data_IF_341739457531
#
_entry.id   IF_341739457531
#
_cell.length_a   1.000
_cell.length_b   1.000
_cell.length_c   1.000
_cell.angle_alpha   90.00
_cell.angle_beta   90.00
_cell.angle_gamma   90.00
#
_symmetry.space_group_name_H-M   'P 1'
#
loop_
_entity.id
_entity.type
_entity.pdbx_description
1 polymer ?
#
# COMPACT_ATOMS: atom_id res chain seq x y z
N UNK A 1 23.37 -10.25 -37.54
CA UNK A 1 23.30 -10.39 -36.22
C UNK A 1 22.79 -9.58 -35.51
N UNK A 2 21.84 -9.93 -34.24
CA UNK A 2 20.85 -8.90 -33.61
C UNK A 2 21.62 -8.66 -32.39
N UNK A 3 21.38 -7.13 -32.52
CA UNK A 3 22.17 -6.50 -31.53
C UNK A 3 22.20 -6.76 -30.11
N UNK A 4 20.75 -7.27 -29.61
CA UNK A 4 20.42 -7.45 -28.03
C UNK A 4 20.16 -9.15 -28.11
N UNK A 5 20.66 -9.58 -28.72
CA UNK A 5 20.83 -11.10 -28.86
C UNK A 5 20.73 -12.10 -27.68
N UNK A 6 20.08 -12.62 -27.33
CA UNK A 6 20.46 -13.37 -25.62
C UNK A 6 20.25 -12.42 -24.16
N UNK A 7 19.93 -10.67 -24.54
CA UNK A 7 19.47 -10.20 -23.53
C UNK A 7 17.92 -9.63 -23.32
N UNK A 8 18.18 -9.51 -21.97
CA UNK A 8 16.76 -9.74 -21.47
C UNK A 8 16.26 -8.33 -20.57
N UNK A 9 15.56 -7.62 -20.99
CA UNK A 9 15.18 -6.15 -20.49
C UNK A 9 14.07 -6.28 -19.40
N UNK A 10 13.82 -5.12 -18.76
CA UNK A 10 12.78 -4.51 -18.58
C UNK A 10 13.02 -3.05 -18.24
N UNK A 11 11.74 -2.49 -18.70
CA UNK A 11 11.61 -1.59 -18.89
C UNK A 11 10.49 -0.71 -17.79
N UNK A 12 11.21 0.33 -16.82
CA UNK A 12 10.21 1.20 -15.82
C UNK A 12 8.74 1.77 -16.42
N UNK A 13 8.44 1.60 -17.96
CA UNK A 13 6.91 2.46 -18.58
C UNK A 13 7.17 1.55 -19.41
N UNK A 14 5.52 1.39 -19.85
CA UNK A 14 4.32 0.63 -20.47
C UNK A 14 4.71 1.55 -21.98
N UNK A 15 5.76 2.01 -22.20
CA UNK A 15 6.12 2.75 -24.05
C UNK A 15 5.81 1.50 -24.77
N UNK A 16 5.25 1.32 -25.78
CA UNK A 16 4.72 0.76 -26.65
C UNK A 16 5.81 0.95 -27.86
N UNK A 17 6.25 2.00 -27.72
CA UNK A 17 7.70 2.42 -28.87
C UNK A 17 8.87 1.61 -28.36
N UNK A 18 9.14 2.11 -27.32
CA UNK A 18 10.36 1.10 -26.86
C UNK A 18 10.08 -0.36 -26.80
N UNK A 19 8.89 -1.36 -26.40
CA UNK A 19 9.17 -2.15 -26.64
C UNK A 19 9.03 -2.50 -27.81
N UNK A 20 8.82 -2.17 -29.18
CA UNK A 20 9.01 -2.35 -30.66
C UNK A 20 10.04 -2.33 -30.89
N UNK A 21 11.24 -1.35 -30.13
CA UNK A 21 12.52 -0.78 -30.64
C UNK A 21 13.64 -2.06 -30.10
N UNK A 22 13.09 -2.83 -28.86
CA UNK A 22 13.99 -3.93 -28.08
C UNK A 22 13.99 -5.31 -28.83
N UNK A 23 12.31 -5.74 -29.17
CA UNK A 23 12.28 -6.67 -29.88
C UNK A 23 12.61 -7.08 -31.16
N UNK A 24 12.70 -5.55 -32.34
CA UNK A 24 13.29 -5.50 -33.32
C UNK A 24 14.63 -5.72 -33.57
N UNK A 25 15.35 -5.29 -32.67
CA UNK A 25 16.47 -5.85 -32.20
C UNK A 25 17.07 -7.19 -31.33
N UNK A 26 16.62 -7.58 -31.26
CA UNK A 26 16.27 -9.90 -30.60
C UNK A 26 16.39 -9.36 -28.72
N UNK A 27 15.62 -8.28 -28.46
CA UNK A 27 15.82 -8.36 -27.51
C UNK A 27 14.58 -9.02 -26.23
N UNK A 28 14.60 -9.84 -25.41
CA UNK A 28 13.68 -10.10 -25.15
C UNK A 28 13.31 -9.37 -23.75
N UNK A 29 11.65 -8.95 -23.57
CA UNK A 29 11.15 -8.12 -22.38
C UNK A 29 10.98 -9.04 -21.08
N UNK A 30 11.17 -8.92 -20.09
CA UNK A 30 9.94 -9.51 -19.25
C UNK A 30 9.83 -8.59 -18.03
N UNK A 31 8.63 -8.67 -17.23
CA UNK A 31 7.78 -8.06 -16.05
C UNK A 31 8.40 -8.11 -15.01
N UNK A 32 9.25 -9.62 -14.58
CA UNK A 32 9.39 -9.46 -13.59
C UNK A 32 11.20 -9.25 -13.17
N UNK A 33 11.49 -8.64 -12.05
CA UNK A 33 12.86 -8.71 -11.99
C UNK A 33 13.52 -10.13 -11.15
N UNK A 34 14.45 -10.52 -11.83
CA UNK A 34 15.39 -11.97 -11.41
C UNK A 34 16.56 -12.16 -12.17
N UNK A 35 17.17 -13.13 -11.40
CA UNK A 35 18.71 -12.87 -11.59
C UNK A 35 19.25 -13.32 -13.30
N UNK A 36 18.17 -13.83 -14.13
CA UNK A 36 18.50 -13.74 -15.72
C UNK A 36 18.63 -12.56 -16.53
N UNK A 37 18.13 -11.75 -15.53
CA UNK A 37 17.56 -9.70 -16.13
C UNK A 37 18.82 -9.01 -16.25
N UNK A 38 19.73 -8.89 -17.40
CA UNK A 38 20.79 -7.84 -17.90
C UNK A 38 20.38 -6.55 -17.56
N UNK A 39 19.68 -6.06 -18.01
CA UNK A 39 19.27 -4.30 -18.32
C UNK A 39 17.65 -4.03 -17.78
N UNK A 40 18.15 -3.02 -16.62
CA UNK A 40 16.58 -2.19 -16.02
C UNK A 40 16.79 -0.99 -16.81
N UNK A 41 16.23 -0.42 -17.88
CA UNK A 41 15.85 1.11 -18.77
C UNK A 41 14.88 1.81 -17.91
N UNK A 42 15.05 2.69 -17.38
CA UNK A 42 14.71 3.96 -16.38
C UNK A 42 14.52 5.11 -17.70
N UNK A 43 13.39 5.87 -17.93
CA UNK A 43 13.44 7.03 -18.64
C UNK A 43 12.96 8.05 -17.40
N UNK A 44 14.03 9.43 -17.29
CA UNK A 44 13.85 9.71 -16.42
C UNK A 44 12.90 11.06 -15.93
N UNK A 45 11.41 10.96 -16.91
CA UNK A 45 10.41 11.53 -16.48
C UNK A 45 9.37 10.94 -15.88
N UNK A 46 9.72 9.84 -14.78
CA UNK A 46 9.05 9.07 -13.70
C UNK A 46 9.34 8.69 -12.77
N UNK A 47 10.49 9.27 -11.78
CA UNK A 47 10.55 8.67 -10.51
C UNK A 47 9.82 8.59 -9.40
N UNK A 48 9.23 7.54 -9.82
CA UNK A 48 8.33 7.73 -8.41
C UNK A 48 8.47 6.54 -7.43
N UNK A 49 7.86 7.07 -6.26
CA UNK A 49 8.41 5.87 -5.07
C UNK A 49 8.04 4.78 -5.77
N UNK A 50 7.32 4.13 -6.00
CA UNK A 50 6.89 3.04 -7.20
C UNK A 50 8.58 2.28 -7.66
N UNK A 51 8.72 3.47 -8.48
CA UNK A 51 10.24 3.10 -9.44
C UNK A 51 10.90 2.97 -8.18
N UNK A 52 11.22 3.66 -7.44
CA UNK A 52 12.26 4.20 -6.26
C UNK A 52 12.99 2.31 -6.06
N UNK A 53 11.95 1.98 -5.54
CA UNK A 53 11.36 0.59 -4.61
C UNK A 53 11.93 -0.86 -5.65
N UNK A 54 11.00 -0.44 -7.01
CA UNK A 54 12.04 -1.24 -7.59
C UNK A 54 13.49 -1.20 -8.10
N UNK A 55 13.98 0.01 -8.24
CA UNK A 55 15.23 0.50 -8.34
C UNK A 55 16.14 -0.50 -7.40
N UNK A 56 16.08 0.24 -6.28
CA UNK A 56 16.60 -0.68 -4.60
C UNK A 56 16.38 -1.81 -4.82
N UNK A 57 14.92 -3.11 -5.59
CA UNK A 57 15.38 -4.22 -5.36
C UNK A 57 16.37 -4.90 -6.63
N UNK A 58 15.99 -4.03 -7.70
CA UNK A 58 16.95 -4.67 -8.67
C UNK A 58 18.52 -4.18 -8.52
N UNK A 59 19.17 -2.95 -7.45
CA UNK A 59 20.22 -3.51 -7.07
C UNK A 59 20.94 -4.36 -6.59
N UNK A 60 19.46 -5.56 -5.58
CA UNK A 60 20.15 -6.38 -5.65
C UNK A 60 20.87 -7.16 -6.10
N UNK A 61 20.36 -7.51 -7.27
CA UNK A 61 21.13 -8.28 -8.36
C UNK A 61 21.98 -7.70 -9.28
N UNK A 62 23.03 -8.61 -8.68
CA UNK A 62 24.98 -7.69 -9.12
C UNK A 62 24.88 -8.38 -10.79
N UNK A 63 23.67 -8.97 -11.65
CA UNK A 63 24.00 -9.35 -12.65
C UNK A 63 22.86 -8.40 -13.11
N UNK A 64 22.40 -7.62 -13.07
CA UNK A 64 21.49 -6.62 -13.50
C UNK A 64 21.77 -4.96 -13.62
N UNK A 65 22.25 -4.31 -14.67
CA UNK A 65 22.47 -2.89 -15.04
C UNK A 65 22.01 -1.91 -15.20
N UNK A 66 21.37 -0.97 -14.16
CA UNK A 66 20.22 0.08 -14.24
C UNK A 66 20.86 1.20 -15.06
N UNK A 67 20.10 1.12 -16.20
CA UNK A 67 20.59 2.33 -17.53
C UNK A 67 19.50 3.17 -18.02
N UNK A 68 19.65 4.30 -18.26
CA UNK A 68 18.63 5.25 -18.67
C UNK A 68 18.15 4.80 -19.93
N UNK A 69 17.37 5.52 -20.56
CA UNK A 69 16.64 5.48 -21.81
C UNK A 69 17.35 5.84 -22.84
N UNK A 70 18.04 6.72 -22.73
CA UNK A 70 19.53 7.34 -24.05
C UNK A 70 20.40 6.38 -23.90
N UNK A 71 20.88 5.70 -23.26
CA UNK A 71 21.80 4.16 -23.11
C UNK A 71 21.57 3.32 -24.67
N UNK A 72 19.79 3.07 -24.32
CA UNK A 72 19.50 2.24 -25.27
C UNK A 72 19.63 3.06 -27.29
N UNK A 73 19.07 4.42 -27.13
CA UNK A 73 19.05 4.88 -27.83
C UNK A 73 20.63 5.22 -28.52
N UNK A 74 21.48 5.09 -27.92
CA UNK A 74 22.81 5.77 -28.36
C UNK A 74 23.69 4.31 -28.43
N UNK A 75 23.30 3.31 -28.11
CA UNK A 75 23.74 1.71 -28.33
C UNK A 75 23.18 1.55 -29.53
N UNK A 76 21.79 1.74 -30.07
CA UNK A 76 21.46 1.40 -31.44
C UNK A 76 21.96 2.61 -32.59
N UNK A 77 21.68 3.83 -32.39
CA UNK A 77 22.97 4.31 -33.01
C UNK A 77 24.46 4.41 -33.14
N UNK A 78 25.30 3.60 -32.37
CA UNK A 78 26.62 2.94 -32.59
C UNK A 78 26.48 1.59 -33.06
N UNK A 79 25.25 1.48 -33.31
CA UNK A 79 24.81 -0.59 -33.64
C UNK A 79 26.24 -0.79 -32.36
N UNK A 80 26.83 -1.27 -31.23
CA UNK A 80 27.52 -1.58 -30.43
C UNK A 80 26.61 -1.51 -29.00
N UNK A 81 26.95 -2.43 -28.75
CA UNK A 81 26.59 -2.37 -26.40
C UNK A 81 27.33 -1.22 -26.24
N UNK A 82 26.69 0.41 -25.65
CA UNK A 82 27.48 1.24 -24.93
C UNK A 82 27.94 1.01 -23.56
N UNK A 83 28.80 1.02 -23.05
CA UNK A 83 29.22 0.92 -21.70
C UNK A 83 28.35 1.48 -20.84
N UNK A 84 28.11 0.95 -20.24
CA UNK A 84 26.86 1.16 -18.96
C UNK A 84 27.35 1.85 -17.87
N UNK A 85 28.82 2.49 -17.87
CA UNK A 85 29.42 3.28 -16.63
C UNK A 85 28.61 4.62 -16.60
N UNK A 86 28.33 5.12 -18.04
CA UNK A 86 28.20 6.48 -18.33
C UNK A 86 26.55 6.87 -18.13
N UNK A 87 25.69 5.97 -17.80
CA UNK A 87 24.21 5.92 -18.12
C UNK A 87 23.80 5.07 -16.67
N UNK A 88 24.49 4.85 -15.61
CA UNK A 88 23.83 4.00 -14.59
C UNK A 88 23.42 5.33 -13.92
N UNK A 89 22.64 5.09 -13.20
CA UNK A 89 22.24 5.87 -11.95
C UNK A 89 22.61 5.54 -10.84
N UNK A 90 23.52 5.83 -10.84
CA UNK A 90 23.97 6.18 -9.30
C UNK A 90 23.78 6.82 -8.46
N UNK A 91 22.68 6.65 -7.27
CA UNK A 91 22.44 7.32 -6.59
C UNK A 91 22.94 7.13 -5.10
N UNK A 92 24.40 7.07 -5.43
CA UNK A 92 25.09 7.47 -4.38
C UNK A 92 25.92 8.84 -4.59
N UNK A 93 26.20 9.64 -5.68
CA UNK A 93 26.79 10.64 -5.54
C UNK A 93 26.42 11.89 -4.42
N UNK A 94 24.76 11.99 -4.30
CA UNK A 94 24.26 13.26 -3.87
C UNK A 94 24.01 12.78 -2.34
N UNK A 95 24.70 11.82 -1.33
CA UNK A 95 24.68 12.30 -0.02
C UNK A 95 25.73 12.31 0.70
N UNK A 96 26.97 12.57 -0.65
CA UNK A 96 28.42 12.83 -0.15
C UNK A 96 28.84 14.02 -0.42
N UNK A 97 28.06 14.50 -1.60
CA UNK A 97 28.04 16.48 -1.80
C UNK A 97 26.90 17.24 -0.86
N UNK A 98 26.26 16.71 0.34
CA UNK A 98 25.34 17.13 0.95
C UNK A 98 26.19 17.10 2.59
N UNK A 99 27.08 16.52 2.64
CA UNK A 99 28.25 15.93 3.95
C UNK A 99 29.57 16.93 4.05
N UNK A 100 29.78 17.25 2.77
CA UNK A 100 30.64 18.19 2.37
C UNK A 100 30.90 20.32 2.92
N UNK A 101 29.69 19.86 2.30
CA UNK A 101 29.04 21.62 2.43
C UNK A 101 28.41 22.00 3.70
N UNK A 102 28.56 21.17 4.91
CA UNK A 102 27.89 21.34 6.14
C UNK A 102 29.12 20.82 7.46
N UNK A 103 30.20 21.35 6.79
CA UNK A 103 31.79 21.41 7.36
C UNK A 103 32.41 22.74 7.19
N UNK A 104 31.45 23.83 6.79
CA UNK A 104 32.37 24.86 6.30
C UNK A 104 31.60 26.18 7.31
N UNK A 105 30.53 25.90 7.88
CA UNK A 105 29.68 27.32 8.41
C UNK A 105 29.54 27.48 9.59
N UNK A 106 30.57 26.34 10.58
CA UNK A 106 30.81 27.05 11.87
C UNK A 106 32.18 28.05 12.15
N UNK A 107 31.99 29.01 12.06
CA UNK A 107 33.23 29.89 12.35
C UNK A 107 32.61 30.99 12.26
N UNK A 108 31.50 31.99 13.12
CA UNK A 108 31.68 33.11 13.67
C UNK A 108 30.36 33.38 14.71
N UNK A 109 31.20 33.34 16.01
CA UNK A 109 30.13 33.98 17.37
C UNK A 109 29.14 33.46 17.65
N UNK A 110 29.11 33.01 18.90
CA UNK A 110 29.51 33.29 19.92
C UNK A 110 28.49 34.43 21.25
N UNK A 111 28.15 32.98 22.01
CA UNK A 111 27.43 33.46 23.64
C UNK A 111 26.60 34.12 23.61
N UNK A 112 25.57 33.58 24.70
CA UNK A 112 25.20 33.99 25.68
C UNK A 112 24.47 32.87 26.98
N UNK A 113 25.34 31.93 27.27
CA UNK A 113 24.65 31.33 28.85
C UNK A 113 23.65 31.08 29.38
N UNK A 114 23.25 29.73 29.79
CA UNK A 114 22.90 29.28 30.68
C UNK A 114 22.56 29.54 32.32
N UNK A 115 21.17 28.98 32.44
CA UNK A 115 21.47 28.86 33.77
C UNK A 115 19.99 28.26 33.97
N UNK A 116 20.04 26.51 34.94
CA UNK A 116 19.41 26.36 36.24
C UNK A 116 18.45 25.07 35.72
N UNK A 117 18.59 23.82 35.66
CA UNK A 117 18.44 22.75 36.44
C UNK A 117 18.12 23.67 38.15
N UNK A 118 17.50 23.37 39.00
CA UNK A 118 16.99 22.29 39.57
C UNK A 118 16.24 22.54 40.35
N UNK A 119 15.00 21.56 40.79
CA UNK A 119 14.02 21.89 42.46
C UNK A 119 12.91 21.82 42.49
N UNK A 120 11.82 20.93 42.35
CA UNK A 120 11.19 20.82 43.74
C UNK A 120 10.27 19.42 43.30
N UNK A 121 10.34 18.57 44.71
CA UNK A 121 9.44 17.64 44.16
C UNK A 121 8.27 18.41 45.53
N UNK A 122 7.09 17.66 45.77
CA UNK A 122 6.10 17.84 46.54
C UNK A 122 5.22 18.46 46.36
N UNK A 123 3.67 18.28 46.78
CA UNK A 123 2.72 18.03 47.27
C UNK A 123 1.94 17.39 46.82
N UNK A 124 1.20 16.15 47.69
CA UNK A 124 -0.25 15.66 47.75
C UNK A 124 -0.90 16.52 48.47
N UNK A 125 -2.40 16.12 48.00
CA UNK A 125 -3.46 15.50 48.72
C UNK A 125 -4.87 15.63 48.23
N UNK A 126 -5.44 14.37 48.11
CA UNK A 126 -6.77 14.08 48.31
C UNK A 126 -7.85 14.75 47.71
N UNK A 127 -8.92 14.54 46.73
CA UNK A 127 -10.14 13.75 47.35
C UNK A 127 -10.76 12.62 46.64
N UNK A 128 -11.11 11.68 46.83
CA UNK A 128 -12.71 11.19 46.91
C UNK A 128 -13.21 11.01 45.74
N UNK A 129 -13.51 9.73 44.69
CA UNK A 129 -14.85 8.88 44.52
C UNK A 129 -16.47 9.48 45.30
N UNK A 130 -17.58 8.88 45.02
CA UNK A 130 -17.85 7.98 43.52
C UNK A 130 -18.78 8.52 42.73
N UNK A 131 -19.64 7.43 41.64
CA UNK A 131 -20.96 6.76 41.53
C UNK A 131 -21.35 7.29 40.24
N UNK A 132 -21.96 6.26 39.59
CA UNK A 132 -22.54 6.39 38.36
C UNK A 132 -23.77 5.40 38.35
N UNK A 133 -24.55 5.53 37.15
CA UNK A 133 -25.69 5.15 37.04
C UNK A 133 -27.15 5.55 36.59
N UNK A 134 -27.77 5.54 35.99
CA UNK A 134 -29.15 4.62 35.28
C UNK A 134 -30.53 6.04 35.48
N UNK A 135 -30.68 6.64 34.23
CA UNK A 135 -32.12 6.26 33.76
C UNK A 135 -32.33 6.31 32.20
N UNK A 136 -33.11 5.58 31.66
CA UNK A 136 -34.10 5.31 30.56
C UNK A 136 -35.59 6.32 31.04
N UNK A 137 -36.05 7.15 29.80
CA UNK A 137 -37.50 6.74 29.23
C UNK A 137 -37.62 7.34 27.55
N UNK A 138 -38.09 6.88 26.90
CA UNK A 138 -39.02 6.71 25.69
C UNK A 138 -40.09 7.79 25.24
N UNK A 139 -39.92 8.38 23.89
CA UNK A 139 -40.91 8.53 23.60
C UNK A 139 -40.95 9.18 21.72
N UNK A 140 -41.43 8.71 20.92
CA UNK A 140 -42.57 8.98 19.98
C UNK A 140 -41.99 9.85 18.53
N UNK A 141 -42.19 9.29 17.79
CA UNK A 141 -42.77 9.25 16.24
C UNK A 141 -43.41 10.54 16.34
N UNK A 142 -43.26 11.11 14.55
CA UNK A 142 -44.00 11.08 13.77
C UNK A 142 -43.24 11.33 12.23
N UNK A 143 -44.38 10.86 11.27
CA UNK A 143 -43.66 11.10 9.79
C UNK A 143 -43.89 12.24 8.89
N UNK A 144 -43.41 12.51 7.76
CA UNK A 144 -44.09 12.44 6.60
C UNK A 144 -42.89 13.36 5.25
N UNK A 145 -43.14 12.92 4.63
CA UNK A 145 -42.60 13.25 2.84
C UNK A 145 -41.39 13.59 2.64
N UNK A 146 -41.10 13.53 1.65
CA UNK A 146 -39.95 13.55 0.18
C UNK A 146 -40.79 15.07 -0.55
N UNK A 147 -39.59 15.60 -1.18
CA UNK A 147 -39.77 15.56 -2.23
C UNK A 147 -38.31 14.63 -2.99
N UNK A 148 -38.67 14.61 -4.09
CA UNK A 148 -37.72 14.49 -5.72
C UNK A 148 -36.60 15.90 -5.52
N UNK A 149 -35.77 15.62 -6.50
CA UNK A 149 -35.03 15.35 -7.26
C UNK A 149 -33.37 16.22 -7.65
N UNK A 150 -32.18 15.76 -8.25
CA UNK A 150 -31.61 16.03 -8.92
C UNK A 150 -30.07 15.04 -9.00
N UNK A 151 -30.64 13.94 -9.53
CA UNK A 151 -30.10 12.97 -10.13
C UNK A 151 -28.21 14.21 -10.50
N UNK A 152 -27.25 13.75 -9.73
CA UNK A 152 -25.64 14.14 -10.27
C UNK A 152 -25.00 12.50 -10.60
N UNK A 153 -25.14 12.45 -11.70
CA UNK A 153 -24.33 11.63 -12.57
C UNK A 153 -22.63 11.27 -12.13
N UNK A 154 -22.76 11.12 -10.68
CA UNK A 154 -21.28 10.23 -10.25
C UNK A 154 -21.15 8.94 -10.89
N UNK A 155 -19.82 9.48 -12.17
CA UNK A 155 -19.14 8.29 -12.62
C UNK A 155 -18.80 7.16 -11.32
N UNK A 156 -19.56 6.27 -11.37
CA UNK A 156 -19.02 4.80 -11.20
C UNK A 156 -17.35 4.06 -10.93
N UNK A 157 -16.83 4.54 -9.79
CA UNK A 157 -15.47 4.13 -9.71
C UNK A 157 -16.06 2.38 -9.41
N UNK A 158 -14.65 1.85 -10.44
CA UNK A 158 -14.59 0.51 -9.78
C UNK A 158 -13.88 0.32 -8.67
N UNK A 159 -14.47 0.01 -7.52
CA UNK A 159 -13.78 -0.54 -5.99
C UNK A 159 -13.00 -1.64 -6.52
N UNK A 160 -11.65 -1.90 -7.11
CA UNK A 160 -10.98 -2.54 -7.96
C UNK A 160 -9.59 -1.58 -8.44
N UNK A 161 -8.89 -1.23 -7.90
CA UNK A 161 -7.73 -1.04 -8.13
C UNK A 161 -6.65 -2.02 -9.07
N UNK A 162 -6.75 -1.61 -9.79
CA UNK A 162 -5.21 -2.81 -10.72
C UNK A 162 -4.11 -3.29 -9.70
N UNK A 163 -3.90 -3.09 -8.40
CA UNK A 163 -2.93 -3.68 -7.78
C UNK A 163 -3.29 -4.43 -6.68
N UNK A 164 -2.29 -5.97 -6.84
CA UNK A 164 -2.63 -6.90 -6.14
C UNK A 164 -2.89 -6.71 -4.55
N UNK A 165 -3.56 -6.65 -4.17
CA UNK A 165 -3.44 -6.27 -2.39
C UNK A 165 -2.17 -7.31 -1.78
N UNK A 166 -1.59 -6.81 -0.35
CA UNK A 166 -1.04 -8.00 0.08
C UNK A 166 -1.56 -8.42 1.15
N UNK A 167 -0.67 -9.95 1.70
CA UNK A 167 -1.45 -10.08 2.76
C UNK A 167 -0.66 -9.28 4.21
N UNK A 168 -1.59 -9.15 5.05
CA UNK A 168 -1.42 -8.35 6.12
C UNK A 168 -0.11 -9.21 6.69
N UNK A 169 0.92 -7.88 7.15
CA UNK A 169 2.30 -8.09 8.06
C UNK A 169 1.64 -8.67 9.43
N UNK A 170 0.24 -8.55 9.99
CA UNK A 170 -0.03 -9.16 11.30
C UNK A 170 -0.71 -10.82 11.03
N UNK A 171 -0.86 -11.27 9.53
CA UNK A 171 -0.94 -12.34 9.27
C UNK A 171 0.77 -13.37 9.79
N UNK A 172 0.76 -14.13 10.72
CA UNK A 172 1.63 -14.79 10.90
C UNK A 172 2.37 -16.45 10.71
N UNK A 173 1.49 -16.81 9.80
CA UNK A 173 1.21 -18.20 9.41
C UNK A 173 2.02 -19.09 8.81
N UNK A 174 2.76 -19.14 8.80
CA UNK A 174 3.88 -20.05 8.02
C UNK A 174 3.71 -20.73 6.88
N UNK A 175 3.58 -20.60 6.04
CA UNK A 175 2.53 -20.95 4.36
C UNK A 175 2.94 -19.73 3.48
N UNK A 176 2.54 -20.61 2.07
CA UNK A 176 1.95 -19.76 0.79
C UNK A 176 1.31 -19.02 1.26
N UNK A 177 1.00 -17.83 1.69
CA UNK A 177 -0.42 -16.76 1.85
C UNK A 177 -0.80 -15.75 0.35
N UNK A 178 -1.76 -15.69 -0.30
CA UNK A 178 -2.30 -15.15 -0.98
C UNK A 178 -3.63 -14.55 -0.11
N UNK A 179 -3.77 -12.96 -0.92
CA UNK A 179 -5.46 -12.87 -0.92
C UNK A 179 -6.09 -13.63 -1.65
N UNK A 180 -7.08 -13.48 -1.03
CA UNK A 180 -8.00 -14.29 -2.26
C UNK A 180 -9.03 -13.54 -3.62
N UNK A 181 -9.12 -14.21 -4.67
CA UNK A 181 -9.33 -13.16 -5.24
C UNK A 181 -10.66 -13.90 -6.18
N UNK A 182 -11.82 -14.14 -6.81
CA UNK A 182 -12.57 -14.57 -7.55
C UNK A 182 -13.54 -13.52 -8.69
N UNK A 183 -13.16 -14.04 -9.98
CA UNK A 183 -13.41 -13.22 -11.10
C UNK A 183 -12.88 -11.75 -11.12
N UNK A 184 -11.23 -12.33 -10.54
CA UNK A 184 -10.02 -10.80 -10.77
C UNK A 184 -10.96 -9.82 -9.93
N UNK A 185 -11.63 -10.22 -8.42
CA UNK A 185 -12.18 -9.27 -7.43
C UNK A 185 -11.10 -9.86 -6.07
N UNK A 186 -10.74 -9.09 -5.91
CA UNK A 186 -10.03 -9.27 -4.87
C UNK A 186 -10.28 -8.92 -3.22
N UNK A 187 -10.89 -9.99 -2.40
CA UNK A 187 -11.71 -10.06 -1.19
C UNK A 187 -10.61 -9.41 0.09
N UNK A 188 -10.90 -8.19 -0.19
CA UNK A 188 -10.00 -7.42 0.67
C UNK A 188 -10.62 -5.93 0.87
N UNK A 189 -10.73 -5.67 2.44
CA UNK A 189 -11.69 -4.44 2.32
C UNK A 189 -10.90 -3.65 3.34
N UNK A 190 -10.50 -2.19 3.30
CA UNK A 190 -9.92 -1.31 4.35
C UNK A 190 -10.88 -0.56 4.53
N UNK A 191 -11.40 -0.28 5.74
CA UNK A 191 -12.22 0.36 5.98
C UNK A 191 -12.80 1.86 7.21
N UNK A 192 -12.73 2.24 7.05
CA UNK A 192 -12.84 3.60 8.29
C UNK A 192 -14.28 4.10 8.55
N UNK A 193 -14.13 4.22 10.09
CA UNK A 193 -15.69 5.06 11.05
C UNK A 193 -15.00 6.47 11.74
N UNK A 194 -15.88 7.20 11.88
CA UNK A 194 -15.90 8.19 12.84
C UNK A 194 -16.92 8.27 14.03
N UNK A 195 -16.78 8.07 14.94
CA UNK A 195 -17.81 7.83 16.48
C UNK A 195 -18.21 9.26 16.59
N UNK A 196 -18.71 9.58 17.54
CA UNK A 196 -19.35 9.99 17.74
C UNK A 196 -18.46 11.46 18.46
N UNK A 197 -17.20 10.65 19.06
CA UNK A 197 -16.04 11.72 19.90
C UNK A 197 -15.10 11.80 18.89
N UNK A 198 -16.19 12.00 17.57
CA UNK A 198 -14.46 12.32 16.63
C UNK A 198 -13.22 11.55 16.12
N UNK A 199 -13.30 10.11 17.37
CA UNK A 199 -12.41 9.25 16.58
C UNK A 199 -12.32 8.56 15.43
N UNK A 200 -11.12 8.43 14.87
CA UNK A 200 -11.10 7.50 13.46
C UNK A 200 -10.47 6.45 13.98
N UNK A 201 -11.51 5.63 13.50
CA UNK A 201 -11.47 3.95 13.30
C UNK A 201 -11.43 3.19 11.92
N UNK A 202 -10.25 2.01 12.14
CA UNK A 202 -10.34 1.24 11.11
C UNK A 202 -10.60 -0.23 11.22
N UNK A 203 -11.12 -0.66 10.47
CA UNK A 203 -11.11 -2.33 9.91
C UNK A 203 -10.55 -2.78 8.84
N UNK A 204 -9.16 -3.15 8.66
CA UNK A 204 -9.20 -4.32 7.79
C UNK A 204 -9.92 -5.53 7.54
N UNK A 205 -10.51 -6.10 6.31
CA UNK A 205 -10.54 -6.75 6.56
C UNK A 205 -10.14 -8.00 4.90
N UNK A 206 -9.71 -9.37 5.10
CA UNK A 206 -9.10 -10.26 4.45
C UNK A 206 -9.51 -11.70 4.77
N UNK A 207 -9.84 -12.45 3.46
CA UNK A 207 -10.21 -13.46 2.76
C UNK A 207 -8.88 -14.06 2.91
N UNK A 208 -7.85 -14.83 2.46
CA UNK A 208 -6.33 -15.11 2.70
C UNK A 208 -6.61 -16.45 1.86
N UNK A 209 -6.08 -17.20 0.96
CA UNK A 209 -5.45 -18.62 0.60
C UNK A 209 -4.33 -19.01 1.06
N UNK A 210 -4.62 -19.91 1.98
CA UNK A 210 -3.17 -20.49 2.58
C UNK A 210 -3.26 -22.12 2.19
N UNK A 211 -1.88 -22.29 1.68
CA UNK A 211 -1.11 -23.07 1.19
C UNK A 211 -0.37 -24.09 1.67
N UNK A 212 -0.27 -25.26 2.34
CA UNK A 212 1.09 -25.85 3.23
C UNK A 212 0.74 -27.24 3.27
N UNK A 213 2.01 -27.80 2.42
CA UNK A 213 1.86 -29.34 2.19
C UNK A 213 0.96 -29.90 1.17
N UNK A 214 0.47 -29.28 0.07
CA UNK A 214 -0.50 -28.97 -0.83
C UNK A 214 -2.22 -29.02 -0.03
N UNK A 215 -2.10 -29.12 0.91
CA UNK A 215 -3.33 -28.80 1.52
C UNK A 215 -4.20 -27.34 1.99
N UNK A 216 -5.09 -26.91 1.25
CA UNK A 216 -5.63 -25.20 1.16
C UNK A 216 -6.65 -24.99 1.56
N UNK A 217 -6.51 -24.19 2.77
CA UNK A 217 -7.34 -23.27 3.63
C UNK A 217 -7.63 -21.60 3.19
N UNK A 218 -8.89 -21.62 4.06
CA UNK A 218 -8.97 -19.90 3.23
C UNK A 218 -9.34 -19.46 5.23
N UNK A 219 -8.44 -18.50 5.19
CA UNK A 219 -8.43 -17.41 6.10
C UNK A 219 -9.40 -16.85 6.22
N UNK A 220 -9.83 -16.24 7.30
CA UNK A 220 -10.42 -14.48 7.29
C UNK A 220 -9.22 -13.90 8.57
N UNK A 221 -8.64 -12.99 7.90
CA UNK A 221 -8.19 -11.95 9.01
C UNK A 221 -8.82 -11.16 9.02
N UNK A 222 -8.87 -10.19 10.13
CA UNK A 222 -9.60 -8.95 10.44
C UNK A 222 -8.70 -8.44 11.31
N UNK A 223 -8.48 -7.17 11.40
CA UNK A 223 -7.73 -6.35 12.44
C UNK A 223 -8.52 -5.06 12.64
N UNK A 224 -8.61 -4.30 13.36
CA UNK A 224 -9.55 -3.41 13.57
C UNK A 224 -8.96 -2.11 15.01
N UNK A 225 -9.14 -1.15 14.80
CA UNK A 225 -8.96 -0.23 16.04
C UNK A 225 -9.00 1.65 15.93
N UNK A 226 -9.06 2.34 16.74
CA UNK A 226 -8.32 3.54 16.71
C UNK A 226 -7.31 3.70 15.59
N UNK A 227 -7.18 4.59 14.79
CA UNK A 227 -6.11 4.86 14.05
C UNK A 227 -5.20 5.59 14.72
N UNK A 228 -3.80 4.88 14.27
CA UNK A 228 -2.69 5.17 15.51
C UNK A 228 -2.43 4.29 16.76
N UNK A 229 -3.62 3.33 16.62
CA UNK A 229 -3.37 2.30 17.92
C UNK A 229 -2.89 1.03 17.28
N UNK A 230 -2.26 0.31 17.74
CA UNK A 230 -1.42 -1.45 17.30
C UNK A 230 -2.96 -2.35 16.64
N UNK A 231 -4.49 -1.31 17.98
CA UNK A 231 -5.32 -2.56 17.31
C UNK A 231 -5.60 -3.86 17.86
N UNK A 232 -6.45 -4.46 17.41
CA UNK A 232 -6.73 -5.98 17.71
C UNK A 232 -7.33 -6.81 16.32
N UNK A 233 -7.17 -7.76 16.84
CA UNK A 233 -7.18 -8.86 15.32
C UNK A 233 -7.83 -10.20 15.67
N UNK A 234 -8.26 -10.35 14.98
CA UNK A 234 -8.93 -11.85 14.42
C UNK A 234 -8.75 -12.82 13.58
N UNK A 235 -8.82 -14.00 13.45
CA UNK A 235 -8.56 -15.20 12.43
C UNK A 235 -9.11 -15.92 12.53
N UNK A 236 -9.65 -16.67 11.37
CA UNK A 236 -10.52 -17.61 11.50
C UNK A 236 -10.25 -18.66 9.85
N UNK A 237 -9.97 -19.72 10.42
CA UNK A 237 -9.69 -21.03 9.25
C UNK A 237 -10.71 -21.53 8.86
N UNK A 238 -10.98 -21.84 7.44
CA UNK A 238 -11.59 -22.50 7.10
C UNK A 238 -11.48 -24.04 5.49
N UNK A 239 -11.83 -25.11 5.84
CA UNK A 239 -11.50 -25.74 4.80
C UNK A 239 -11.84 -25.77 3.48
N UNK A 240 -13.32 -25.03 3.30
CA UNK A 240 -13.96 -24.79 2.03
C UNK A 240 -13.42 -23.50 1.36
N UNK A 241 -13.72 -22.59 0.21
CA UNK A 241 -13.50 -21.42 -0.57
C UNK A 241 -15.35 -21.21 -0.41
N UNK A 242 -16.08 -21.62 0.40
CA UNK A 242 -17.49 -21.20 0.50
C UNK A 242 -17.81 -20.82 1.47
N UNK A 243 -16.92 -21.57 2.62
CA UNK A 243 -17.21 -20.89 4.06
C UNK A 243 -16.27 -19.61 4.31
N UNK A 244 -15.29 -20.00 3.82
CA UNK A 244 -14.03 -18.44 3.48
C UNK A 244 -14.99 -17.40 2.86
N UNK A 245 -15.91 -17.29 1.77
CA UNK A 245 -16.74 -16.45 1.04
C UNK A 245 -17.59 -16.23 1.80
N UNK A 246 -18.39 -17.00 2.55
CA UNK A 246 -19.94 -16.87 3.30
C UNK A 246 -19.67 -16.29 4.29
N UNK A 247 -18.21 -16.08 5.34
CA UNK A 247 -18.24 -15.86 6.67
C UNK A 247 -17.19 -13.94 6.22
N UNK A 248 -16.72 -13.81 5.20
CA UNK A 248 -15.82 -12.69 4.31
C UNK A 248 -17.15 -11.68 4.48
N UNK A 249 -17.84 -12.04 3.64
CA UNK A 249 -19.35 -11.22 2.95
C UNK A 249 -20.18 -10.90 4.51
N UNK A 250 -20.11 -11.98 5.24
CA UNK A 250 -21.02 -11.64 6.43
C UNK A 250 -20.39 -10.31 7.33
N UNK A 251 -19.31 -10.22 7.56
CA UNK A 251 -18.58 -9.61 8.42
C UNK A 251 -18.23 -8.34 7.34
N UNK A 252 -18.08 -8.35 6.44
CA UNK A 252 -18.21 -6.87 5.73
C UNK A 252 -19.90 -6.87 6.30
N UNK A 253 -20.86 -7.27 5.55
CA UNK A 253 -21.92 -7.28 5.90
C UNK A 253 -22.53 -6.34 7.20
N UNK A 254 -21.73 -7.60 8.60
CA UNK A 254 -22.13 -6.46 9.83
C UNK A 254 -21.70 -5.29 10.04
N UNK A 255 -20.51 -5.09 9.20
CA UNK A 255 -19.41 -3.22 9.63
C UNK A 255 -20.03 -2.61 8.37
N UNK A 256 -20.29 -2.98 7.24
CA UNK A 256 -20.94 -1.72 6.47
C UNK A 256 -22.11 -1.69 6.38
N UNK A 257 -23.09 -2.73 6.77
CA UNK A 257 -24.49 -2.82 6.39
C UNK A 257 -24.95 -3.09 4.89
N UNK A 258 -23.84 -3.10 3.91
CA UNK A 258 -24.12 -3.29 2.24
C UNK A 258 -23.67 -4.80 2.09
N UNK A 259 -24.29 -5.05 0.79
CA UNK A 259 -23.67 -6.55 0.46
C UNK A 259 -22.44 -6.23 -0.25
N UNK A 260 -21.55 -7.48 -0.16
CA UNK A 260 -20.68 -7.68 -0.81
C UNK A 260 -20.42 -7.24 -2.44
N UNK A 261 -21.31 -8.68 -2.79
CA UNK A 261 -21.55 -8.80 -4.10
C UNK A 261 -22.51 -7.45 -4.53
N UNK A 262 -23.24 -6.31 -4.17
CA UNK A 262 -23.44 -5.19 -4.41
C UNK A 262 -22.35 -3.87 -4.23
N UNK A 263 -21.61 -4.10 -4.03
CA UNK A 263 -20.30 -3.15 -3.32
C UNK A 263 -19.99 -1.99 -4.54
N UNK A 264 -20.11 -2.21 -5.92
CA UNK A 264 -20.47 -1.19 -6.66
C UNK A 264 -21.62 0.25 -6.61
N UNK A 265 -22.73 -0.54 -5.75
CA UNK A 265 -23.50 0.67 -5.07
C UNK A 265 -23.70 0.64 -3.75
N UNK A 266 -22.67 0.81 -3.06
CA UNK A 266 -21.71 1.14 -1.53
C UNK A 266 -22.97 2.08 -1.19
N UNK A 267 -23.54 2.25 -0.02
CA UNK A 267 -24.25 3.38 0.62
C UNK A 267 -23.68 3.12 1.78
N UNK A 268 -23.21 4.55 2.00
CA UNK A 268 -22.69 5.35 3.03
C UNK A 268 -24.04 5.03 4.51
N UNK A 269 -23.99 4.25 5.37
CA UNK A 269 -24.98 4.08 6.63
C UNK A 269 -24.46 4.37 8.00
N UNK A 270 -25.32 4.86 8.37
CA UNK A 270 -25.66 5.62 10.02
C UNK A 270 -25.15 4.51 10.57
N UNK A 271 -23.69 4.83 11.71
CA UNK A 271 -23.12 4.37 12.38
C UNK A 271 -21.98 2.92 12.41
N UNK A 272 -21.77 2.89 10.69
CA UNK A 272 -21.33 1.53 9.95
C UNK A 272 -19.57 2.45 9.23
N UNK A 273 -19.39 1.28 9.16
CA UNK A 273 -17.84 1.48 8.28
C UNK A 273 -18.47 1.94 6.88
N UNK A 274 -17.07 2.52 6.30
CA UNK A 274 -17.27 3.36 5.25
C UNK A 274 -16.39 2.73 4.33
N UNK A 275 -15.84 2.26 3.15
CA UNK A 275 -14.87 1.59 2.31
C UNK A 275 -14.01 2.69 2.25
N UNK A 276 -12.69 2.40 1.83
CA UNK A 276 -11.41 2.85 1.24
C UNK A 276 -11.34 3.25 -0.05
N UNK A 277 -10.05 3.27 -0.71
CA UNK A 277 -9.81 3.47 -2.37
C UNK A 277 -8.50 2.59 -1.71
N UNK A 278 -7.86 2.61 -0.37
CA UNK A 278 -6.61 1.82 0.13
C UNK A 278 -6.52 0.23 -0.30
N UNK A 279 -5.32 0.49 -0.94
CA UNK A 279 -5.52 -1.43 -1.19
C UNK A 279 -4.74 -2.23 0.19
N UNK A 280 -3.71 -1.57 0.49
CA UNK A 280 -3.03 -2.47 1.81
C UNK A 280 -3.50 -1.26 2.68
N UNK A 281 -3.03 -2.11 4.03
CA UNK A 281 -3.09 -1.25 5.37
C UNK A 281 -2.02 -0.38 5.76
N UNK A 282 -0.95 -0.33 5.22
CA UNK A 282 -0.17 0.69 5.52
C UNK A 282 0.33 1.97 4.57
N UNK A 283 -1.19 1.86 3.39
CA UNK A 283 -1.67 3.37 2.92
C UNK A 283 -2.11 4.33 3.62
N UNK A 284 -2.96 3.81 4.88
CA UNK A 284 -4.26 4.52 5.60
C UNK A 284 -3.13 5.07 6.70
N UNK A 285 -2.12 5.09 7.20
CA UNK A 285 -1.13 5.35 8.24
C UNK A 285 0.11 6.28 7.69
#
# INVERSE_FOLDING_TARGET
MSLFESLTFILSTTSKKLKKKITKNGGTLTNRLGAKVNYFIITEKQISKKLEKRIKIAEKYKSLKIVQQEWLQDSLKKNKICSSSKYVLSLKKEKEKEKEKQKENNQEEGDQEEEKEEKTRKRKKDQKEPEGKKRRKNAKKKQATKPKEKEKTTKKKKVGGSRVPMVSKLWKFDAENTVFSKDNIYFNSIMTKVDRRENHHFYHLQLINTIKKKEVWYAIHSHWGRMNSPGQGDNLMYETEKEGIREFKKRFRQRTGNSWDKIDNFEKKPNKYVITDFVNMDELF
#
